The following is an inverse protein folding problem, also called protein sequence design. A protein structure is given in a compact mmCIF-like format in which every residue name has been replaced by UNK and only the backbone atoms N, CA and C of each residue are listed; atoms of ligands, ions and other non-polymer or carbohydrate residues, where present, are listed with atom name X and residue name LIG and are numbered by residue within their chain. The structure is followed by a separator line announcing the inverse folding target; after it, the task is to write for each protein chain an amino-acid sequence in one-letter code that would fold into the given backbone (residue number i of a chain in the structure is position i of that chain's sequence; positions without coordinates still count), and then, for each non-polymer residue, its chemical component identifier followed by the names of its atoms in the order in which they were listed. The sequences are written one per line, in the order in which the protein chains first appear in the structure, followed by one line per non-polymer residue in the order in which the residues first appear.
data_IF_742599155692
#
_entry.id   IF_742599155692
#
_cell.length_a   1.000
_cell.length_b   1.000
_cell.length_c   1.000
_cell.angle_alpha   90.00
_cell.angle_beta   90.00
_cell.angle_gamma   90.00
#
_symmetry.space_group_name_H-M   'P 1'
#
loop_
_entity.id
_entity.type
_entity.pdbx_description
1 polymer ?
#
# COMPACT_ATOMS: atom_id res chain seq x y z
N UNK A 1 21.95 7.97 -3.59
CA UNK A 1 20.93 7.82 -2.42
C UNK A 1 21.04 6.69 -2.40
N UNK A 2 20.15 5.60 -3.32
CA UNK A 2 19.14 4.38 -3.08
C UNK A 2 20.04 3.26 -3.59
N UNK A 3 21.25 3.56 -4.46
CA UNK A 3 22.62 2.54 -4.58
C UNK A 3 23.56 2.65 -3.31
N UNK A 4 23.60 3.57 -2.42
CA UNK A 4 24.63 3.75 -1.42
C UNK A 4 23.53 2.80 -0.33
N UNK A 5 22.20 3.07 -0.35
CA UNK A 5 21.18 2.31 0.59
C UNK A 5 21.34 1.09 0.27
N UNK A 6 21.59 0.39 -0.96
CA UNK A 6 21.21 -1.39 -1.53
C UNK A 6 22.94 -1.22 -1.04
N UNK A 7 23.61 -0.76 -0.82
CA UNK A 7 25.35 -1.22 -0.99
C UNK A 7 25.80 -1.75 0.88
N UNK A 8 24.81 -0.76 1.70
CA UNK A 8 25.17 -0.60 2.86
C UNK A 8 24.25 -1.49 4.05
N UNK A 9 24.92 -2.90 4.63
CA UNK A 9 24.74 -3.55 5.91
C UNK A 9 23.43 -3.33 6.70
N UNK A 10 22.53 -4.14 6.68
CA UNK A 10 21.67 -4.28 7.32
C UNK A 10 21.84 -3.21 9.27
N UNK A 11 22.84 -4.15 9.87
CA UNK A 11 23.34 -3.29 11.04
C UNK A 11 23.55 -2.23 10.93
N UNK A 12 24.09 -1.61 9.70
CA UNK A 12 24.73 -0.33 9.93
C UNK A 12 23.40 0.76 9.01
N UNK A 13 22.40 0.01 8.97
CA UNK A 13 20.74 0.61 8.55
C UNK A 13 20.45 1.11 6.93
N UNK A 14 21.56 -0.08 6.17
CA UNK A 14 21.01 -0.36 5.11
C UNK A 14 19.52 -1.36 4.67
N UNK A 15 20.08 -1.53 3.36
CA UNK A 15 19.36 -2.92 2.57
C UNK A 15 19.66 -4.13 2.28
N UNK A 16 20.75 -3.87 2.29
CA UNK A 16 21.72 -5.07 1.00
C UNK A 16 21.47 -6.12 1.16
N UNK A 17 21.19 -6.68 0.36
CA UNK A 17 20.62 -7.88 -0.32
C UNK A 17 18.92 -7.93 -0.49
N UNK A 18 18.67 -6.94 -0.75
CA UNK A 18 17.32 -6.47 -1.87
C UNK A 18 17.21 -6.88 -2.91
N UNK A 19 16.32 -7.23 -3.55
CA UNK A 19 16.31 -7.46 -4.95
C UNK A 19 15.64 -6.95 -5.79
N UNK A 20 14.47 -6.32 -5.34
CA UNK A 20 13.60 -5.69 -6.09
C UNK A 20 14.11 -4.03 -6.13
N UNK A 21 13.52 -3.71 -7.15
CA UNK A 21 13.35 -2.36 -8.16
C UNK A 21 13.02 -1.01 -6.90
N UNK A 22 14.10 -0.20 -6.97
CA UNK A 22 14.01 1.27 -6.36
C UNK A 22 13.63 2.30 -7.16
N UNK A 23 12.85 2.74 -7.27
CA UNK A 23 12.51 3.48 -7.89
C UNK A 23 12.70 5.47 -7.51
N UNK A 24 13.09 6.37 -8.18
CA UNK A 24 13.96 7.40 -7.85
C UNK A 24 12.60 8.15 -8.60
N UNK A 25 11.96 9.07 -7.69
CA UNK A 25 10.49 9.86 -7.72
C UNK A 25 11.14 11.22 -7.53
N UNK A 26 12.40 11.97 -7.82
CA UNK A 26 13.11 13.12 -7.57
C UNK A 26 12.45 14.21 -7.52
N UNK A 27 11.82 14.10 -8.23
CA UNK A 27 10.57 15.62 -9.06
C UNK A 27 9.21 15.48 -8.53
N UNK A 28 8.98 14.48 -7.78
CA UNK A 28 7.65 14.10 -7.00
C UNK A 28 6.40 14.00 -8.13
N UNK A 29 7.10 13.81 -9.13
CA UNK A 29 5.47 13.54 -10.25
C UNK A 29 4.85 12.19 -9.69
N UNK A 30 5.44 10.73 -9.50
CA UNK A 30 4.42 9.67 -9.39
C UNK A 30 3.63 10.01 -7.77
N UNK A 31 4.57 10.64 -6.65
CA UNK A 31 3.68 10.76 -5.69
C UNK A 31 2.83 11.69 -5.55
N UNK A 32 2.87 13.15 -6.47
CA UNK A 32 1.57 13.99 -6.65
C UNK A 32 0.38 13.36 -7.54
N UNK A 33 0.91 12.26 -8.87
CA UNK A 33 -0.36 12.05 -9.13
C UNK A 33 -0.83 11.05 -8.23
N UNK A 34 -0.09 10.72 -7.28
CA UNK A 34 -0.97 9.34 -6.34
C UNK A 34 -1.49 10.35 -5.06
N UNK A 35 -1.27 11.65 -5.23
CA UNK A 35 -1.89 12.50 -4.31
C UNK A 35 -1.77 11.62 -2.54
N UNK A 36 -0.18 11.66 -2.74
CA UNK A 36 0.87 11.25 -1.07
C UNK A 36 1.48 11.96 -0.70
N UNK A 37 1.72 13.14 -1.24
CA UNK A 37 2.58 13.88 -0.45
C UNK A 37 2.01 14.19 0.60
N UNK A 38 2.73 14.74 1.69
CA UNK A 38 2.48 15.16 3.04
C UNK A 38 2.58 16.77 2.56
N UNK A 39 1.40 17.70 2.38
CA UNK A 39 1.21 19.07 2.21
C UNK A 39 1.30 19.46 3.10
N UNK A 40 1.52 18.91 4.33
CA UNK A 40 1.44 20.13 5.91
C UNK A 40 2.56 20.86 6.08
N UNK A 41 3.61 21.31 5.16
CA UNK A 41 4.95 21.89 5.34
C UNK A 41 4.62 23.01 3.95
N UNK A 42 3.30 23.49 3.55
CA UNK A 42 3.32 23.82 2.31
C UNK A 42 2.79 25.05 2.76
N UNK A 43 2.95 26.29 2.15
CA UNK A 43 2.42 27.73 2.69
C UNK A 43 2.58 28.11 1.48
N UNK A 44 1.60 28.89 0.99
CA UNK A 44 1.21 30.42 0.05
C UNK A 44 1.49 31.31 0.58
N UNK A 45 2.91 31.43 -0.15
CA UNK A 45 3.59 33.76 -0.22
C UNK A 45 2.22 34.66 -0.64
N UNK A 46 1.97 35.04 0.51
CA UNK A 46 0.61 36.31 -0.09
C UNK A 46 1.16 37.35 -1.11
N UNK A 47 2.18 37.66 -1.55
CA UNK A 47 2.19 38.56 -2.04
C UNK A 47 3.03 37.76 -3.58
N UNK A 48 3.29 36.98 -3.90
CA UNK A 48 4.11 36.14 -4.75
C UNK A 48 2.78 34.93 -5.31
N UNK A 49 2.15 34.80 -4.70
CA UNK A 49 1.39 33.45 -5.12
C UNK A 49 2.07 32.10 -4.83
N UNK A 50 3.33 32.15 -4.36
CA UNK A 50 4.06 31.24 -4.85
C UNK A 50 4.01 29.92 -3.58
N UNK A 51 3.77 28.48 -4.21
CA UNK A 51 4.11 27.85 -2.80
C UNK A 51 5.06 27.83 -2.54
N UNK A 52 5.56 27.86 -1.23
CA UNK A 52 6.68 27.43 -0.39
C UNK A 52 6.63 26.07 0.24
N UNK A 53 7.78 25.02 0.31
CA UNK A 53 7.75 24.20 1.06
C UNK A 53 8.69 24.09 2.05
N UNK A 54 8.23 24.28 3.60
CA UNK A 54 9.27 24.42 4.82
C UNK A 54 9.51 23.04 5.07
N UNK A 55 11.25 22.61 4.32
CA UNK A 55 11.35 21.40 5.00
C UNK A 55 11.53 20.39 3.61
N UNK A 56 11.64 19.29 4.03
CA UNK A 56 12.01 17.95 2.45
C UNK A 56 10.00 17.67 2.56
N UNK A 57 10.34 17.79 0.93
CA UNK A 57 8.49 17.33 0.67
C UNK A 57 8.91 15.84 1.16
N UNK A 58 8.06 14.81 1.66
CA UNK A 58 8.19 13.52 1.82
C UNK A 58 6.58 12.92 1.81
N UNK A 59 6.98 11.91 1.13
CA UNK A 59 5.50 10.67 1.15
C UNK A 59 4.95 10.24 2.13
N UNK A 60 3.43 10.45 2.75
CA UNK A 60 2.70 9.35 3.18
C UNK A 60 3.35 7.58 2.85
N UNK A 61 3.01 6.68 3.98
CA UNK A 61 3.25 5.37 3.78
C UNK A 61 2.35 5.21 2.96
N UNK A 62 2.08 4.95 1.77
CA UNK A 62 1.44 4.02 0.84
C UNK A 62 1.76 2.87 0.62
N UNK A 63 1.18 2.22 0.10
CA UNK A 63 1.03 0.64 -0.47
C UNK A 63 0.08 0.54 -1.15
N UNK A 64 0.17 -0.06 -2.80
CA UNK A 64 -0.43 -0.39 -4.03
C UNK A 64 -0.71 -1.87 -4.07
N UNK A 65 -1.79 -2.59 -4.21
CA UNK A 65 -1.02 -3.80 -4.83
C UNK A 65 -1.86 -3.89 -5.84
N UNK A 66 -1.12 -4.16 -6.97
CA UNK A 66 -1.60 -4.32 -8.29
C UNK A 66 -1.87 -5.95 -8.89
N UNK A 67 -2.90 -6.42 -9.50
CA UNK A 67 -2.95 -7.53 -10.24
C UNK A 67 -2.41 -7.64 -11.62
N UNK A 68 -2.51 -8.86 -11.96
CA UNK A 68 -1.80 -9.13 -13.71
C UNK A 68 -2.02 -8.19 -14.88
N UNK A 69 -2.96 -7.69 -14.62
CA UNK A 69 -3.45 -6.59 -15.47
C UNK A 69 -3.73 -4.99 -15.48
N UNK A 70 -2.81 -5.32 -14.31
CA UNK A 70 -2.64 -3.50 -13.91
C UNK A 70 -3.14 -2.94 -12.98
N UNK A 71 -4.52 -3.45 -12.69
CA UNK A 71 -5.77 -2.58 -11.52
C UNK A 71 -5.12 -2.74 -10.64
N UNK A 72 -5.11 -1.61 -9.93
CA UNK A 72 -5.05 -1.64 -8.18
C UNK A 72 -6.26 -1.89 -7.83
N UNK A 73 -5.84 -3.10 -6.90
CA UNK A 73 -7.15 -3.77 -6.16
C UNK A 73 -7.10 -2.97 -4.80
N UNK A 74 -6.29 -2.71 -4.23
CA UNK A 74 -6.19 -2.34 -2.86
C UNK A 74 -5.40 -1.64 -2.66
N UNK A 75 -5.08 -0.53 -2.03
CA UNK A 75 -4.81 0.71 -1.98
C UNK A 75 -4.64 0.93 -0.18
N UNK A 76 -3.47 1.31 0.56
CA UNK A 76 -3.52 1.36 1.87
C UNK A 76 -2.74 2.77 2.02
N UNK A 77 -2.74 3.44 2.71
CA UNK A 77 -1.82 4.86 3.25
C UNK A 77 -1.98 5.22 4.53
N UNK A 78 -0.68 4.65 5.13
CA UNK A 78 -0.26 5.18 6.96
C UNK A 78 -0.06 6.60 6.90
N UNK A 79 -0.41 6.76 8.05
CA UNK A 79 0.43 8.08 8.56
C UNK A 79 1.80 8.15 8.50
N UNK A 80 2.95 9.26 8.63
CA UNK A 80 4.33 9.04 8.92
C UNK A 80 5.07 7.84 9.30
N UNK A 81 4.12 8.76 10.66
CA UNK A 81 4.89 7.17 11.92
C UNK A 81 4.74 5.91 11.92
N UNK A 82 3.30 5.89 11.36
CA UNK A 82 2.98 4.51 11.60
C UNK A 82 3.14 3.51 10.53
N UNK A 83 4.05 2.13 11.13
CA UNK A 83 4.65 1.48 10.16
C UNK A 83 3.56 0.90 9.63
N UNK A 84 3.44 -0.27 8.62
CA UNK A 84 2.50 -0.94 7.90
C UNK A 84 3.08 -2.30 8.09
N UNK A 85 1.71 -3.12 8.13
CA UNK A 85 1.47 -4.45 8.63
C UNK A 85 1.82 -5.31 7.67
N UNK A 86 3.10 -5.71 6.88
CA UNK A 86 3.50 -6.67 5.83
C UNK A 86 2.15 -7.83 5.53
N UNK A 87 1.97 -8.55 6.79
CA UNK A 87 0.62 -9.66 6.96
C UNK A 87 -0.22 -9.52 6.45
N UNK A 88 -0.75 -8.31 6.52
CA UNK A 88 -1.89 -7.93 5.85
C UNK A 88 -1.99 -7.45 4.87
N UNK A 89 -1.08 -7.69 3.92
CA UNK A 89 -0.67 -7.40 2.13
C UNK A 89 -0.96 -8.56 1.93
N UNK A 90 0.01 -9.69 1.85
CA UNK A 90 0.07 -11.01 2.27
C UNK A 90 -1.30 -11.37 2.29
N UNK A 91 -1.93 -11.45 3.33
CA UNK A 91 -3.73 -11.73 3.38
C UNK A 91 -4.25 -11.47 2.76
N UNK A 92 -4.40 -10.05 1.94
CA UNK A 92 -5.43 -9.64 0.89
C UNK A 92 -4.90 -9.77 -0.18
N UNK A 93 -3.77 -10.58 -0.62
CA UNK A 93 -3.07 -11.24 -1.88
C UNK A 93 -3.99 -12.20 -1.81
N UNK A 94 -3.78 -12.96 -0.78
CA UNK A 94 -3.91 -14.77 -0.74
C UNK A 94 -5.43 -14.60 -1.12
N UNK A 95 -6.51 -13.74 -0.28
CA UNK A 95 -7.95 -13.33 -0.38
C UNK A 95 -7.94 -12.86 -2.13
N UNK A 96 -7.72 -12.03 -2.91
CA UNK A 96 -7.77 -11.90 -4.34
C UNK A 96 -7.52 -12.85 -5.10
N UNK A 97 -6.39 -13.09 -4.78
CA UNK A 97 -6.02 -14.92 -5.70
C UNK A 97 -7.09 -16.10 -5.34
N UNK A 98 -8.11 -16.19 -3.91
CA UNK A 98 -8.92 -17.10 -3.70
C UNK A 98 -10.18 -16.90 -4.58
N UNK A 99 -10.54 -15.10 -4.56
CA UNK A 99 -11.98 -15.12 -5.48
C UNK A 99 -11.73 -14.67 -6.90
N UNK A 100 -10.74 -14.61 -7.18
CA UNK A 100 -10.11 -15.11 -8.70
C UNK A 100 -10.12 -16.73 -9.06
N UNK A 101 -9.57 -17.32 -8.42
CA UNK A 101 -9.41 -18.99 -8.60
C UNK A 101 -11.07 -19.43 -8.61
N UNK A 102 -12.04 -19.28 -7.68
CA UNK A 102 -13.18 -19.64 -6.71
C UNK A 102 -14.20 -18.99 -7.17
N UNK A 103 -14.12 -17.61 -7.54
CA UNK A 103 -15.50 -16.91 -7.45
C UNK A 103 -16.12 -16.82 -6.42
N UNK A 104 -15.90 -17.02 -5.21
CA UNK A 104 -15.88 -17.12 -3.61
C UNK A 104 -15.68 -15.55 -3.09
N UNK A 105 -16.63 -15.31 -1.73
CA UNK A 105 -15.96 -14.02 -1.57
C UNK A 105 -15.74 -14.25 -0.13
N UNK A 106 -14.57 -13.52 0.29
CA UNK A 106 -13.85 -13.80 1.61
C UNK A 106 -14.45 -12.64 2.35
N UNK A 107 -14.63 -13.39 3.76
CA UNK A 107 -15.16 -12.47 4.80
C UNK A 107 -14.29 -11.55 5.32
N UNK A 108 -15.06 -10.70 6.66
CA UNK A 108 -14.22 -10.05 7.33
C UNK A 108 -12.73 -10.95 8.04
N UNK A 109 -11.89 -10.89 8.44
CA UNK A 109 -10.62 -11.86 8.53
C UNK A 109 -10.58 -12.90 8.48
N UNK A 110 -10.62 -12.76 7.03
CA UNK A 110 -10.52 -13.99 5.90
C UNK A 110 -9.28 -14.31 6.12
N UNK A 111 -8.55 -16.04 6.10
CA UNK A 111 -7.24 -15.97 5.88
C UNK A 111 -7.26 -17.24 4.91
N UNK A 112 -5.87 -17.41 4.53
CA UNK A 112 -6.05 -18.80 3.29
C UNK A 112 -6.56 -19.75 3.86
N UNK A 113 -7.11 -20.79 4.07
CA UNK A 113 -7.65 -21.87 4.60
C UNK A 113 -9.03 -21.99 4.72
N UNK A 114 -9.67 -21.21 5.51
CA UNK A 114 -10.65 -20.55 6.16
C UNK A 114 -11.73 -20.52 5.24
N UNK A 115 -12.94 -20.65 5.32
CA UNK A 115 -14.22 -20.88 4.77
C UNK A 115 -14.54 -19.31 4.31
N UNK A 116 -14.98 -19.76 2.97
CA UNK A 116 -15.34 -18.36 2.10
C UNK A 116 -16.79 -18.73 1.94
N UNK A 117 -17.50 -17.65 1.31
CA UNK A 117 -19.20 -17.48 1.18
C UNK A 117 -19.56 -17.48 -0.61
N UNK A 118 -20.34 -17.74 -1.13
CA UNK A 118 -21.21 -17.29 -2.13
C UNK A 118 -21.27 -16.14 -2.02
N UNK A 119 -21.12 -14.91 -2.95
CA UNK A 119 -21.86 -13.78 -3.14
C UNK A 119 -23.20 -13.76 -3.66
N UNK A 120 -23.94 -14.66 -2.29
CA UNK A 120 -25.67 -14.62 -2.65
C UNK A 120 -25.98 -14.79 -1.46
N UNK A 121 -27.85 -14.50 -1.52
CA UNK A 121 -28.30 -14.51 0.01
C UNK A 121 -28.00 -15.82 0.82
N UNK A 122 -28.26 -16.96 -0.12
CA UNK A 122 -28.39 -18.37 0.57
C UNK A 122 -26.64 -18.71 1.14
N UNK A 123 -25.90 -18.28 0.33
CA UNK A 123 -24.54 -18.48 0.84
C UNK A 123 -24.04 -17.34 2.10
N UNK A 124 -24.48 -16.48 2.09
CA UNK A 124 -24.04 -15.31 3.09
C UNK A 124 -25.15 -15.93 4.41
N UNK A 125 -26.19 -16.38 4.31
CA UNK A 125 -27.11 -16.68 5.38
C UNK A 125 -26.46 -18.35 5.75
N UNK A 126 -26.02 -19.26 4.72
CA UNK A 126 -25.38 -20.32 5.48
C UNK A 126 -23.81 -20.13 6.58
N UNK A 127 -23.08 -18.81 5.74
CA UNK A 127 -22.04 -18.61 6.54
C UNK A 127 -22.20 -18.26 7.80
N UNK A 128 -23.12 -16.86 8.30
CA UNK A 128 -23.63 -16.57 8.90
C UNK A 128 -24.26 -17.59 10.41
N UNK A 129 -24.78 -18.55 9.90
CA UNK A 129 -25.43 -19.41 10.78
C UNK A 129 -24.16 -20.50 11.26
N UNK A 130 -23.34 -20.38 11.00
CA UNK A 130 -22.49 -21.29 11.45
C UNK A 130 -20.86 -20.86 12.13
N UNK A 131 -20.91 -19.28 12.04
CA UNK A 131 -20.10 -18.40 12.32
C UNK A 131 -20.53 -17.09 13.54
#
# INVERSE_FOLDING_TARGET
VHFAWLSTPKDNGGIEGVTYSLLADSNRNLANTLGILDETNERVDDETGIVLVDGDSVTYRATYLIDEDGLVFHEGINHMPIGRNVNEYIRLIDAYSHVQEKGEVCPANWEEGKDAMNANREGVSSYLSSH
#
